data_IF_271660626174
#
_entry.id   IF_271660626174
#
_cell.length_a   1.000
_cell.length_b   1.000
_cell.length_c   1.000
_cell.angle_alpha   90.00
_cell.angle_beta   90.00
_cell.angle_gamma   90.00
#
_symmetry.space_group_name_H-M   'P 1'
#
loop_
_entity.id
_entity.type
_entity.pdbx_description
1 polymer ?
#
# COMPACT_ATOMS: atom_id res chain seq x y z
N UNK A 1 -10.98 22.28 -4.49
CA UNK A 1 -12.45 22.21 -3.80
C UNK A 1 -12.88 20.67 -3.67
N UNK A 2 -12.64 19.88 -4.10
CA UNK A 2 -12.92 18.47 -4.59
C UNK A 2 -12.95 17.51 -3.55
N UNK A 3 -13.93 16.53 -4.34
CA UNK A 3 -14.08 15.45 -3.46
C UNK A 3 -15.42 15.27 -2.16
N UNK A 4 -15.10 16.14 -1.14
CA UNK A 4 -15.68 15.69 0.08
C UNK A 4 -16.65 16.26 0.16
N UNK A 5 -17.53 16.88 -0.95
CA UNK A 5 -19.24 16.92 -1.23
C UNK A 5 -19.56 15.81 -1.17
N UNK A 6 -19.44 14.67 -1.66
CA UNK A 6 -20.23 13.58 -2.21
C UNK A 6 -20.16 12.49 -0.25
N UNK A 7 -19.06 12.97 0.65
CA UNK A 7 -19.34 12.11 1.74
C UNK A 7 -20.67 12.02 2.82
N UNK A 8 -21.03 11.27 3.18
CA UNK A 8 -22.68 11.26 3.77
C UNK A 8 -22.33 11.84 5.29
N UNK A 9 -22.60 12.88 5.83
CA UNK A 9 -22.50 13.74 6.82
C UNK A 9 -22.39 12.96 8.00
N UNK A 10 -22.76 12.03 8.42
CA UNK A 10 -22.27 10.70 9.51
C UNK A 10 -21.20 10.31 9.52
N UNK A 11 -19.78 10.94 8.97
CA UNK A 11 -18.18 10.44 8.99
C UNK A 11 -17.65 11.57 9.36
N UNK A 12 -16.67 11.27 10.51
CA UNK A 12 -15.49 12.48 10.35
C UNK A 12 -14.23 11.93 9.44
N UNK A 13 -14.43 13.07 8.39
CA UNK A 13 -13.15 12.68 7.78
C UNK A 13 -11.49 13.14 8.43
N UNK A 14 -10.72 12.28 8.16
CA UNK A 14 -9.31 12.27 8.42
C UNK A 14 -8.77 12.67 7.53
N UNK A 15 -7.96 14.14 6.76
CA UNK A 15 -7.27 14.16 5.88
C UNK A 15 -5.88 14.04 6.47
N UNK A 16 -4.73 13.80 6.25
CA UNK A 16 -3.06 13.54 5.84
C UNK A 16 -2.66 14.02 4.92
N UNK A 17 -1.99 14.84 4.72
CA UNK A 17 -0.74 15.55 3.93
C UNK A 17 0.15 15.56 4.21
N UNK A 18 0.94 14.44 3.75
CA UNK A 18 2.30 13.92 3.56
C UNK A 18 3.12 14.31 2.20
N UNK A 19 3.85 14.98 2.79
CA UNK A 19 5.16 15.59 1.76
C UNK A 19 6.08 15.99 2.37
N UNK A 20 6.95 16.76 1.83
CA UNK A 20 8.40 17.45 2.18
C UNK A 20 7.88 18.73 2.34
N UNK A 21 7.88 19.60 2.84
CA UNK A 21 7.74 21.30 3.07
C UNK A 21 6.34 21.70 3.31
N UNK A 22 5.77 20.58 4.00
CA UNK A 22 3.85 20.85 4.19
C UNK A 22 3.93 21.58 5.19
N UNK A 23 5.35 22.15 5.95
CA UNK A 23 5.39 23.00 7.21
C UNK A 23 5.27 24.39 6.86
N UNK A 24 5.58 24.83 5.72
CA UNK A 24 5.16 26.46 5.50
C UNK A 24 3.68 26.90 4.92
N UNK A 25 2.74 26.40 4.94
CA UNK A 25 1.04 26.71 4.37
C UNK A 25 0.65 26.96 5.68
N UNK A 26 -0.11 28.01 5.91
CA UNK A 26 -1.32 28.16 6.89
C UNK A 26 -2.47 27.19 6.84
N UNK A 27 -2.59 26.72 8.33
CA UNK A 27 -3.10 25.44 8.77
C UNK A 27 -4.93 25.50 7.87
N UNK A 28 -5.60 24.37 7.25
CA UNK A 28 -6.37 24.55 6.92
C UNK A 28 -7.37 24.47 7.93
N UNK A 29 -8.85 24.91 7.59
CA UNK A 29 -9.57 25.46 8.83
C UNK A 29 -10.17 23.64 8.93
N UNK A 30 -9.55 23.90 10.77
CA UNK A 30 -10.08 22.68 11.14
C UNK A 30 -12.06 22.66 11.41
N UNK A 31 -12.75 21.52 11.28
CA UNK A 31 -14.26 21.51 11.28
C UNK A 31 -14.52 20.48 11.94
N UNK A 32 -16.15 20.30 12.45
CA UNK A 32 -16.31 19.09 13.03
C UNK A 32 -16.74 17.87 12.31
N UNK A 33 -16.78 18.05 11.00
CA UNK A 33 -16.86 16.90 10.15
C UNK A 33 -15.36 16.33 9.78
N UNK A 34 -14.53 16.82 10.14
CA UNK A 34 -12.92 17.04 9.42
C UNK A 34 -11.97 17.39 10.16
N UNK A 35 -10.90 16.72 9.92
CA UNK A 35 -9.41 17.15 10.95
C UNK A 35 -8.43 17.05 9.61
N UNK A 36 -7.50 17.65 9.89
CA UNK A 36 -6.30 17.83 8.95
C UNK A 36 -5.37 18.16 9.22
N UNK A 37 -4.64 17.15 9.21
CA UNK A 37 -3.07 16.70 9.88
C UNK A 37 -2.07 17.09 8.50
N UNK A 38 -0.87 17.12 8.92
CA UNK A 38 0.32 17.36 8.21
C UNK A 38 1.65 16.80 8.45
N UNK A 39 2.21 15.71 7.68
CA UNK A 39 3.26 15.24 7.95
C UNK A 39 4.70 15.96 6.88
N UNK A 40 5.33 16.30 7.49
CA UNK A 40 6.75 16.97 6.48
C UNK A 40 7.75 15.40 6.92
N UNK A 41 7.00 14.73 5.93
CA UNK A 41 8.17 13.47 5.64
C UNK A 41 7.95 13.00 4.28
N UNK A 42 8.49 12.14 3.83
CA UNK A 42 8.39 11.30 2.60
C UNK A 42 7.60 10.14 2.96
N UNK A 43 6.48 9.63 2.05
CA UNK A 43 5.77 8.90 3.16
C UNK A 43 6.09 7.46 3.43
N UNK A 44 7.51 7.09 2.73
CA UNK A 44 8.26 6.14 3.24
C UNK A 44 8.88 6.23 4.60
N UNK A 45 9.20 7.33 4.98
CA UNK A 45 9.73 7.25 5.99
C UNK A 45 8.65 7.52 7.33
N UNK A 46 7.45 8.55 6.70
CA UNK A 46 6.27 8.44 7.24
C UNK A 46 6.29 7.19 8.30
N UNK A 47 5.94 6.30 7.20
CA UNK A 47 5.72 4.59 7.63
C UNK A 47 6.57 4.16 8.80
N UNK A 48 7.53 4.39 8.80
CA UNK A 48 8.24 4.38 10.13
C UNK A 48 8.23 4.91 11.06
N UNK A 49 7.49 5.88 10.91
CA UNK A 49 7.27 6.67 12.76
C UNK A 49 6.08 5.91 13.18
N UNK A 50 6.02 6.03 14.79
CA UNK A 50 5.29 5.40 15.62
C UNK A 50 3.97 5.95 15.85
N UNK A 51 3.72 6.92 15.16
CA UNK A 51 2.70 7.34 14.96
C UNK A 51 1.83 7.46 14.04
N UNK A 52 2.44 6.47 12.80
CA UNK A 52 1.77 6.18 11.36
C UNK A 52 0.40 5.65 11.81
N UNK A 53 -0.92 5.90 10.51
CA UNK A 53 -1.83 5.88 10.88
C UNK A 53 -1.84 5.34 9.20
N UNK A 54 -2.71 3.92 8.74
CA UNK A 54 -2.73 3.20 7.24
C UNK A 54 -4.27 3.91 6.90
N UNK A 55 -4.32 4.79 5.74
CA UNK A 55 -4.85 5.32 5.23
C UNK A 55 -5.69 4.41 4.48
N UNK A 56 -7.24 4.48 4.60
CA UNK A 56 -8.33 4.26 4.10
C UNK A 56 -8.09 4.06 2.51
N UNK A 57 -8.10 5.01 2.20
CA UNK A 57 -7.56 5.37 0.89
C UNK A 57 -6.76 6.87 0.84
N UNK A 58 -5.97 6.70 -0.42
CA UNK A 58 -4.98 7.78 -0.74
C UNK A 58 -5.12 7.98 -2.33
N UNK A 59 -4.83 9.16 -2.42
CA UNK A 59 -4.96 10.38 -3.76
C UNK A 59 -3.25 11.04 -4.33
N UNK A 60 -2.57 10.67 -4.76
CA UNK A 60 -1.72 11.33 -5.41
C UNK A 60 -1.97 12.08 -6.50
N UNK A 61 -1.69 13.42 -6.09
CA UNK A 61 -2.02 14.41 -7.30
C UNK A 61 -0.74 14.93 -8.41
N UNK A 62 -1.08 14.59 -9.51
CA UNK A 62 -0.17 14.71 -10.61
C UNK A 62 1.19 14.33 -10.40
N UNK A 63 1.32 13.37 -9.64
CA UNK A 63 2.56 13.06 -9.20
C UNK A 63 3.59 12.66 -10.43
N UNK A 64 3.42 12.58 -11.69
CA UNK A 64 4.43 12.39 -12.69
C UNK A 64 5.46 10.74 -12.77
N UNK A 65 4.64 10.16 -12.20
CA UNK A 65 4.86 9.06 -12.19
C UNK A 65 6.48 8.62 -13.64
N UNK A 66 6.35 8.74 -14.63
CA UNK A 66 6.95 8.18 -15.95
C UNK A 66 8.17 9.18 -15.66
N UNK A 67 8.42 10.45 -14.95
CA UNK A 67 8.87 11.57 -14.91
C UNK A 67 9.81 11.05 -13.81
N UNK A 68 9.50 10.98 -12.72
CA UNK A 68 9.67 11.06 -11.07
C UNK A 68 10.14 9.90 -10.54
N UNK A 69 11.21 8.53 -10.47
CA UNK A 69 11.16 7.55 -9.92
C UNK A 69 11.42 7.81 -8.39
N UNK A 70 11.20 8.63 -7.35
CA UNK A 70 11.62 9.10 -6.55
C UNK A 70 9.90 8.88 -6.08
N UNK A 71 9.02 8.38 -6.50
CA UNK A 71 7.63 7.98 -5.88
C UNK A 71 7.61 6.64 -5.87
N UNK A 72 8.42 6.19 -6.40
CA UNK A 72 7.96 4.31 -6.29
C UNK A 72 8.59 4.14 -5.10
N UNK A 73 9.38 4.31 -3.96
CA UNK A 73 9.15 3.62 -2.58
C UNK A 73 8.04 4.20 -1.93
N UNK A 74 7.52 5.07 -2.29
CA UNK A 74 5.77 5.83 -1.28
C UNK A 74 4.74 4.76 -2.24
N UNK A 75 5.10 4.38 -3.61
CA UNK A 75 3.70 3.55 -4.12
C UNK A 75 4.47 2.38 -3.66
N UNK A 76 4.89 1.79 -3.80
CA UNK A 76 6.01 0.24 -2.77
C UNK A 76 4.75 0.18 -1.22
N UNK A 77 5.36 1.14 -0.43
CA UNK A 77 4.74 0.64 0.42
C UNK A 77 3.15 0.85 0.53
N UNK A 78 2.12 1.85 -0.12
CA UNK A 78 0.93 1.97 -0.38
C UNK A 78 0.55 0.28 -1.02
N UNK A 79 0.70 -0.43 -2.08
CA UNK A 79 0.18 -1.24 -2.53
C UNK A 79 1.03 -2.57 -1.88
N UNK A 80 1.62 -2.41 -0.54
CA UNK A 80 2.13 -3.78 0.20
C UNK A 80 1.09 -3.44 1.02
N UNK A 81 0.46 -2.09 1.35
CA UNK A 81 -0.55 -2.25 2.87
C UNK A 81 -2.17 -2.41 2.01
N UNK A 82 -2.04 -2.89 0.51
CA UNK A 82 -2.96 -3.01 -0.17
C UNK A 82 -4.19 -1.74 -0.47
N UNK A 83 -3.60 -0.52 0.02
CA UNK A 83 -4.41 0.12 0.02
C UNK A 83 -5.07 0.65 -1.37
N UNK A 84 -6.53 1.19 -1.30
CA UNK A 84 -6.72 2.01 -2.70
C UNK A 84 -6.65 3.55 -2.99
N UNK A 85 -5.86 3.42 -4.03
CA UNK A 85 -5.34 4.74 -4.37
C UNK A 85 -5.49 5.16 -6.02
N UNK A 86 -6.11 6.84 -6.12
CA UNK A 86 -6.70 7.56 -6.83
C UNK A 86 -5.41 8.23 -7.19
N UNK A 87 -5.15 7.79 -8.86
CA UNK A 87 -3.37 8.82 -9.37
C UNK A 87 -4.01 9.71 -10.43
N UNK A 88 -4.18 11.06 -10.13
CA UNK A 88 -4.09 12.27 -10.57
C UNK A 88 -3.64 12.45 -12.22
N UNK A 89 -3.59 12.94 -13.48
CA UNK A 89 -3.10 12.53 -14.31
C UNK A 89 -3.69 14.17 -15.17
N UNK A 90 -2.96 15.27 -15.61
CA UNK A 90 -2.41 16.62 -15.96
C UNK A 90 -3.72 16.40 -17.39
N UNK A 91 -2.57 15.10 -18.74
CA UNK A 91 -3.75 15.75 -19.50
C UNK A 91 -3.45 13.73 -20.46
N UNK A 92 -4.41 14.11 -21.50
CA UNK A 92 -4.39 12.55 -22.09
C UNK A 92 -3.12 12.15 -22.58
N UNK A 93 -1.77 12.63 -22.95
CA UNK A 93 -0.76 12.42 -23.41
C UNK A 93 0.04 11.47 -22.58
N UNK A 94 0.35 12.04 -21.24
CA UNK A 94 0.79 11.57 -19.66
C UNK A 94 0.16 9.98 -19.46
N UNK A 95 -1.09 9.81 -20.42
CA UNK A 95 -2.00 8.85 -19.54
C UNK A 95 -1.06 7.30 -19.83
N UNK A 96 -0.56 7.25 -21.05
CA UNK A 96 -0.04 5.97 -21.23
C UNK A 96 1.37 5.56 -20.81
N UNK A 97 2.41 6.72 -20.48
CA UNK A 97 3.62 6.55 -20.03
C UNK A 97 3.04 6.59 -18.38
N UNK A 98 1.91 7.00 -17.63
CA UNK A 98 2.02 6.88 -16.45
C UNK A 98 1.06 5.74 -16.22
N UNK A 99 0.42 4.60 -17.32
CA UNK A 99 -0.02 3.59 -16.78
C UNK A 99 1.31 2.40 -17.04
N UNK A 100 1.76 2.74 -17.68
CA UNK A 100 2.93 2.27 -17.91
C UNK A 100 4.25 2.11 -16.95
N UNK A 101 4.14 3.37 -16.66
CA UNK A 101 5.26 3.65 -15.36
C UNK A 101 4.55 2.52 -13.85
N UNK A 102 3.44 2.82 -13.88
CA UNK A 102 2.53 1.76 -12.52
C UNK A 102 2.55 0.95 -12.59
N UNK A 103 2.32 0.26 -14.11
CA UNK A 103 2.16 -1.50 -14.27
C UNK A 103 3.69 -1.84 -13.80
N UNK A 104 4.93 -1.13 -14.70
CA UNK A 104 6.11 -1.04 -14.65
C UNK A 104 6.79 -1.40 -13.26
N UNK A 105 5.80 -0.74 -11.78
CA UNK A 105 6.39 -0.93 -10.76
C UNK A 105 5.58 -2.17 -9.79
N UNK A 106 4.55 -3.12 -10.36
CA UNK A 106 4.04 -3.86 -10.26
C UNK A 106 2.58 -3.83 -9.38
N UNK A 107 1.87 -2.72 -10.01
CA UNK A 107 0.44 -2.19 -9.65
C UNK A 107 -0.40 -2.95 -9.62
N UNK A 108 -1.01 -3.31 -9.22
CA UNK A 108 -2.96 -4.05 -9.56
C UNK A 108 -3.74 -2.75 -9.80
N UNK A 109 -3.52 -2.25 -11.49
CA UNK A 109 -4.52 -1.33 -12.10
C UNK A 109 -5.88 -1.93 -11.71
N UNK A 110 -6.56 -1.12 -10.98
CA UNK A 110 -8.02 -1.73 -11.16
C UNK A 110 -9.10 -0.64 -11.90
N UNK A 111 -8.58 0.45 -12.48
CA UNK A 111 -9.07 1.28 -13.25
C UNK A 111 -7.72 2.05 -13.70
N UNK A 112 -8.48 1.69 -15.09
CA UNK A 112 -7.21 2.66 -16.54
C UNK A 112 -7.63 3.93 -16.83
N UNK A 113 -6.81 4.65 -16.87
CA UNK A 113 -6.90 6.06 -16.92
C UNK A 113 -8.25 6.52 -18.13
N UNK A 114 -8.91 7.16 -17.00
CA UNK A 114 -10.17 8.34 -17.50
C UNK A 114 -10.23 9.36 -17.26
N UNK A 115 -10.95 10.12 -18.32
CA UNK A 115 -11.36 11.55 -17.88
C UNK A 115 -12.10 11.77 -16.43
N UNK A 116 -11.09 12.58 -15.50
CA UNK A 116 -11.45 13.49 -14.23
C UNK A 116 -13.02 14.26 -14.38
N UNK A 117 -14.22 13.46 -13.49
CA UNK A 117 -15.39 14.04 -14.04
C UNK A 117 -14.83 15.45 -12.74
N UNK A 118 -13.90 15.64 -12.17
CA UNK A 118 -13.96 16.66 -10.89
C UNK A 118 -12.65 17.69 -11.44
N UNK A 119 -12.11 17.60 -12.74
CA UNK A 119 -10.45 18.20 -13.64
C UNK A 119 -11.00 19.85 -12.88
N UNK A 120 -9.78 20.08 -13.51
CA UNK A 120 -9.74 22.14 -12.71
C UNK A 120 -10.71 23.02 -13.95
N UNK A 121 -11.39 23.27 -13.61
CA UNK A 121 -12.00 24.38 -14.65
C UNK A 121 -11.90 25.24 -14.75
N UNK A 122 -10.40 25.36 -14.52
CA UNK A 122 -9.22 26.86 -15.04
C UNK A 122 -8.06 26.06 -15.45
N UNK A 123 -7.86 26.52 -17.26
CA UNK A 123 -6.91 26.20 -17.60
C UNK A 123 -5.50 26.65 -17.22
N UNK A 124 -4.13 26.29 -17.27
CA UNK A 124 -3.13 26.48 -17.00
C UNK A 124 -2.20 26.96 -18.18
N UNK A 125 -1.58 28.32 -18.31
CA UNK A 125 -0.93 28.15 -19.67
C UNK A 125 0.39 27.83 -19.25
N UNK A 126 0.89 26.54 -20.41
CA UNK A 126 2.48 26.10 -20.18
C UNK A 126 2.82 26.43 -21.50
N UNK A 127 3.67 27.17 -21.40
CA UNK A 127 4.96 27.34 -22.65
C UNK A 127 5.32 26.58 -23.17
N UNK A 128 5.78 25.76 -22.13
CA UNK A 128 7.16 24.59 -22.30
C UNK A 128 6.52 23.09 -23.02
N UNK A 129 4.95 23.35 -23.22
CA UNK A 129 4.81 22.06 -23.57
C UNK A 129 3.72 22.04 -24.94
N UNK A 130 3.32 20.74 -25.90
CA UNK A 130 3.14 20.62 -26.52
C UNK A 130 1.48 21.19 -26.85
N UNK A 131 0.89 21.67 -25.49
CA UNK A 131 -0.65 22.30 -25.84
C UNK A 131 -0.92 23.56 -24.68
N UNK A 132 -0.84 24.90 -25.46
CA UNK A 132 -0.74 25.88 -24.83
C UNK A 132 -1.93 26.12 -23.55
N UNK A 133 -2.95 25.63 -23.18
CA UNK A 133 -3.31 25.60 -22.08
C UNK A 133 -4.00 23.72 -22.16
N UNK A 134 -3.65 23.76 -20.82
CA UNK A 134 -3.89 22.16 -19.90
C UNK A 134 -4.71 22.66 -18.78
N UNK A 135 -5.33 21.48 -18.38
CA UNK A 135 -6.39 21.25 -17.09
C UNK A 135 -5.50 20.43 -16.19
N UNK A 136 -4.92 21.26 -14.85
CA UNK A 136 -4.63 19.89 -14.19
C UNK A 136 -5.53 19.03 -13.50
N UNK A 137 -5.84 17.78 -13.39
CA UNK A 137 -6.07 16.47 -12.87
C UNK A 137 -7.11 16.19 -13.80
N UNK A 138 -6.68 16.37 -15.24
CA UNK A 138 -7.68 15.99 -16.03
C UNK A 138 -8.43 14.64 -16.51
N UNK A 139 -7.56 13.68 -16.18
CA UNK A 139 -7.50 12.25 -15.83
C UNK A 139 -7.11 11.69 -14.47
N UNK A 140 -7.79 9.81 -14.11
CA UNK A 140 -7.36 9.79 -13.18
C UNK A 140 -6.94 8.18 -13.31
N UNK A 141 -6.94 7.28 -12.63
CA UNK A 141 -6.54 5.97 -12.77
C UNK A 141 -6.43 5.63 -11.63
N UNK A 142 -6.62 3.93 -11.00
CA UNK A 142 -6.67 3.28 -9.71
C UNK A 142 -5.85 2.07 -9.23
N UNK A 143 -5.10 2.24 -8.37
CA UNK A 143 -5.10 0.57 -8.29
C UNK A 143 -4.31 0.46 -6.79
N UNK A 144 -4.81 -0.98 -6.79
CA UNK A 144 -4.89 -1.57 -4.95
C UNK A 144 -3.58 -2.75 -5.16
N UNK A 145 -3.01 -2.69 -4.73
CA UNK A 145 -1.88 -4.04 -4.48
C UNK A 145 -1.21 -4.29 -5.47
N UNK A 146 -0.53 -5.47 -5.26
CA UNK A 146 0.54 -5.57 -6.09
C UNK A 146 -0.57 -6.34 -7.38
N UNK A 147 0.39 -6.77 -8.35
CA UNK A 147 0.23 -7.48 -9.23
C UNK A 147 0.77 -8.66 -9.66
N UNK A 148 0.07 -9.55 -8.53
CA UNK A 148 0.70 -11.30 -8.58
C UNK A 148 1.00 -11.66 -9.69
N UNK A 149 0.20 -11.81 -10.91
CA UNK A 149 0.24 -12.29 -11.91
C UNK A 149 1.31 -11.41 -12.67
N UNK A 150 2.18 -10.43 -12.75
CA UNK A 150 2.92 -9.99 -13.19
C UNK A 150 3.92 -10.23 -12.59
N UNK A 151 4.08 -10.26 -11.26
CA UNK A 151 5.15 -10.56 -10.60
C UNK A 151 5.57 -11.93 -10.42
N UNK A 152 4.97 -12.76 -10.62
CA UNK A 152 5.30 -14.26 -10.96
C UNK A 152 5.96 -14.29 -12.47
N UNK A 153 5.57 -13.68 -13.49
CA UNK A 153 5.82 -13.79 -14.46
C UNK A 153 7.32 -12.99 -14.73
N UNK A 154 7.92 -11.93 -14.07
CA UNK A 154 9.04 -11.02 -13.77
C UNK A 154 9.98 -11.90 -13.14
N UNK A 155 9.53 -12.82 -12.36
CA UNK A 155 10.28 -13.67 -10.98
C UNK A 155 10.83 -14.91 -12.00
N UNK A 156 9.75 -15.22 -12.77
CA UNK A 156 10.47 -16.39 -13.69
C UNK A 156 11.00 -16.14 -15.23
N UNK A 157 10.87 -14.58 -15.49
CA UNK A 157 12.00 -14.22 -16.16
C UNK A 157 13.61 -13.75 -16.42
N UNK A 158 13.85 -13.27 -15.33
CA UNK A 158 14.75 -12.65 -14.27
C UNK A 158 16.53 -13.86 -13.94
N UNK A 159 15.91 -15.04 -14.30
CA UNK A 159 16.65 -16.33 -14.14
C UNK A 159 17.40 -16.38 -12.68
N UNK A 160 16.78 -15.53 -11.72
CA UNK A 160 16.69 -15.73 -10.58
C UNK A 160 15.79 -16.88 -9.92
N UNK A 161 16.10 -18.21 -10.16
CA UNK A 161 15.16 -19.77 -9.33
C UNK A 161 15.26 -18.83 -7.72
N UNK A 162 13.74 -18.23 -7.81
CA UNK A 162 13.35 -18.54 -6.63
C UNK A 162 13.24 -20.47 -6.44
N UNK A 163 13.89 -20.70 -5.57
CA UNK A 163 13.78 -22.26 -5.03
C UNK A 163 12.21 -21.84 -4.41
N UNK A 164 11.89 -23.17 -5.28
CA UNK A 164 10.20 -23.19 -5.15
C UNK A 164 10.23 -23.42 -3.26
N UNK A 165 9.93 -22.46 -3.00
CA UNK A 165 9.10 -22.05 -1.45
C UNK A 165 8.91 -20.53 -1.20
N UNK A 166 7.94 -19.88 -2.88
CA UNK A 166 6.73 -18.86 -2.21
C UNK A 166 5.78 -20.31 -2.61
N UNK A 167 5.04 -21.21 -1.93
CA UNK A 167 3.91 -21.74 -1.69
C UNK A 167 3.25 -20.90 -1.26
N UNK A 168 2.10 -20.90 -1.60
CA UNK A 168 0.64 -20.36 -1.39
C UNK A 168 1.10 -20.40 -0.17
N UNK A 169 0.56 -18.96 0.54
CA UNK A 169 -0.28 -18.86 1.84
C UNK A 169 -1.78 -18.59 2.06
N UNK A 170 -2.30 -19.94 1.84
CA UNK A 170 -3.77 -20.18 1.57
C UNK A 170 -4.32 -19.40 3.05
N UNK A 171 -3.73 -19.31 3.76
CA UNK A 171 -3.72 -19.17 5.54
C UNK A 171 -4.08 -17.78 6.30
N UNK A 172 -3.02 -16.83 5.75
CA UNK A 172 -4.19 -15.22 6.17
C UNK A 172 -3.21 -14.37 7.35
N UNK A 173 -1.79 -14.90 7.42
CA UNK A 173 -0.70 -14.18 8.14
C UNK A 173 0.83 -14.06 7.25
N UNK A 174 1.00 -12.91 6.12
CA UNK A 174 1.58 -12.71 5.52
C UNK A 174 3.01 -13.05 5.63
N UNK A 175 4.25 -13.44 5.91
CA UNK A 175 5.16 -12.93 5.46
C UNK A 175 6.00 -11.91 6.05
N UNK A 176 6.47 -11.82 7.09
CA UNK A 176 6.96 -10.61 8.15
C UNK A 176 6.13 -10.72 8.94
N UNK A 177 5.11 -11.08 9.36
CA UNK A 177 3.73 -10.85 11.02
C UNK A 177 4.24 -11.54 11.54
N UNK A 178 4.47 -10.60 13.10
CA UNK A 178 4.55 -10.95 14.03
C UNK A 178 3.47 -11.87 14.43
N UNK A 179 3.83 -13.37 15.10
CA UNK A 179 2.62 -14.16 15.67
C UNK A 179 3.22 -14.82 16.87
N UNK A 180 2.20 -15.22 17.62
CA UNK A 180 2.80 -15.84 18.92
C UNK A 180 2.25 -17.30 18.94
N UNK A 181 2.98 -17.93 19.36
CA UNK A 181 2.91 -19.73 19.78
C UNK A 181 1.53 -19.82 20.73
N UNK A 182 0.98 -20.70 20.53
CA UNK A 182 -0.53 -20.81 21.54
C UNK A 182 -0.51 -21.98 21.57
N UNK A 183 -1.20 -23.07 22.32
CA UNK A 183 -1.94 -24.64 22.33
C UNK A 183 -0.86 -25.52 21.41
N UNK A 184 0.38 -25.70 22.08
CA UNK A 184 1.09 -26.87 22.05
C UNK A 184 1.07 -27.69 23.15
N UNK A 185 0.68 -29.19 23.13
CA UNK A 185 0.55 -29.92 24.04
C UNK A 185 1.62 -31.42 24.12
N UNK A 186 2.52 -31.02 23.49
CA UNK A 186 3.81 -32.22 23.48
C UNK A 186 4.56 -31.56 24.37
N UNK A 187 5.67 -31.92 24.92
CA UNK A 187 6.27 -31.78 26.06
C UNK A 187 7.12 -30.72 25.58
N UNK A 188 8.05 -31.29 24.32
CA UNK A 188 8.99 -29.60 23.92
C UNK A 188 8.14 -28.62 23.39
N UNK A 189 6.98 -29.00 23.28
CA UNK A 189 5.94 -27.90 22.20
C UNK A 189 5.65 -27.11 23.65
N UNK A 190 5.20 -27.29 24.55
CA UNK A 190 4.47 -26.58 25.86
C UNK A 190 5.56 -25.53 26.14
N UNK A 191 6.99 -25.63 26.27
CA UNK A 191 7.90 -24.33 26.35
C UNK A 191 7.84 -23.49 25.40
N UNK A 192 6.98 -23.59 24.09
CA UNK A 192 7.14 -22.64 23.17
C UNK A 192 6.22 -21.82 22.96
N UNK A 193 5.20 -22.13 24.07
CA UNK A 193 4.13 -21.61 24.00
C UNK A 193 3.87 -19.98 24.81
N UNK A 194 3.86 -18.94 24.13
CA UNK A 194 4.02 -17.53 24.61
C UNK A 194 5.08 -16.86 23.57
N UNK A 195 5.91 -17.69 23.21
CA UNK A 195 7.02 -17.06 22.34
C UNK A 195 6.40 -16.28 20.84
N UNK A 196 7.24 -14.89 20.52
CA UNK A 196 6.87 -14.56 19.90
C UNK A 196 8.00 -14.60 18.46
N UNK A 197 7.36 -15.06 17.64
CA UNK A 197 8.12 -15.10 15.98
C UNK A 197 7.29 -14.63 14.93
N UNK A 198 8.74 -14.37 13.95
CA UNK A 198 8.19 -13.99 12.63
C UNK A 198 7.73 -14.71 11.44
N UNK A 199 6.40 -14.97 11.02
CA UNK A 199 6.50 -16.03 9.76
C UNK A 199 7.45 -15.42 8.47
N UNK A 200 7.84 -16.51 8.74
CA UNK A 200 9.33 -17.05 7.46
C UNK A 200 8.43 -17.36 6.06
N UNK A 201 7.59 -18.31 5.82
CA UNK A 201 7.06 -18.99 4.81
C UNK A 201 5.85 -19.85 5.21
N UNK A 202 5.45 -20.54 4.69
CA UNK A 202 4.36 -22.17 4.66
C UNK A 202 5.20 -23.13 4.21
N UNK A 203 4.93 -24.02 4.98
CA UNK A 203 5.21 -25.46 4.47
C UNK A 203 4.14 -26.28 3.62
N UNK A 204 4.65 -27.32 2.73
CA UNK A 204 3.93 -27.95 1.64
C UNK A 204 2.49 -28.67 2.50
N UNK A 205 2.71 -28.44 3.66
CA UNK A 205 1.43 -29.40 4.72
C UNK A 205 0.74 -28.62 5.46
N UNK A 206 0.65 -27.35 5.12
CA UNK A 206 -0.19 -26.31 5.21
C UNK A 206 0.37 -25.66 6.72
N UNK A 207 1.98 -25.64 7.28
CA UNK A 207 1.71 -25.61 8.73
C UNK A 207 2.77 -23.84 7.83
N UNK A 208 2.81 -22.85 9.21
CA UNK A 208 3.30 -22.15 8.87
C UNK A 208 4.77 -22.23 9.49
N UNK A 209 6.17 -21.71 8.96
CA UNK A 209 7.43 -21.53 9.05
C UNK A 209 7.69 -20.24 9.79
N UNK A 210 7.84 -20.48 11.27
CA UNK A 210 7.86 -18.82 12.02
C UNK A 210 9.27 -18.87 12.58
N UNK A 211 10.10 -17.84 12.22
CA UNK A 211 11.07 -17.58 13.09
C UNK A 211 11.35 -17.56 14.55
N UNK A 212 11.70 -18.40 15.35
CA UNK A 212 11.82 -17.65 16.93
C UNK A 212 13.71 -17.57 17.04
N UNK A 213 14.34 -17.09 18.44
CA UNK A 213 15.08 -17.08 18.51
C UNK A 213 16.30 -18.23 18.47
N UNK A 214 15.62 -19.31 18.54
CA UNK A 214 16.30 -20.78 18.44
C UNK A 214 16.27 -21.10 17.28
N UNK A 215 15.30 -20.86 15.92
CA UNK A 215 15.48 -20.92 14.91
C UNK A 215 14.15 -20.92 14.26
N UNK A 216 14.19 -21.23 12.94
CA UNK A 216 13.00 -21.73 11.84
C UNK A 216 12.07 -22.65 12.56
N UNK A 217 10.90 -22.86 13.30
CA UNK A 217 10.01 -24.22 13.18
C UNK A 217 8.53 -23.76 12.61
N UNK A 218 8.00 -25.04 12.31
CA UNK A 218 6.73 -25.35 11.58
C UNK A 218 5.65 -25.43 12.90
N UNK A 219 4.92 -24.26 12.67
CA UNK A 219 3.44 -24.74 13.40
C UNK A 219 2.39 -24.52 12.84
N UNK A 220 1.30 -25.21 13.04
CA UNK A 220 -0.10 -25.16 12.89
C UNK A 220 -0.97 -23.85 13.18
N UNK A 221 -1.55 -23.80 11.99
CA UNK A 221 -2.71 -22.25 12.15
C UNK A 221 -2.85 -22.06 13.52
N UNK A 222 -3.80 -23.56 13.75
CA UNK A 222 -4.08 -22.84 15.04
C UNK A 222 -3.25 -22.78 16.44
N UNK A 223 -2.29 -23.21 16.19
CA UNK A 223 -1.24 -23.01 16.95
C UNK A 223 -0.37 -21.30 17.14
N UNK A 224 -0.79 -20.28 16.51
CA UNK A 224 -0.32 -19.28 16.52
C UNK A 224 -1.48 -17.95 16.61
N UNK A 225 -1.51 -17.31 17.09
CA UNK A 225 -2.75 -15.85 17.55
C UNK A 225 -1.45 -14.63 16.86
N UNK A 226 -2.00 -13.87 16.19
CA UNK A 226 -1.56 -12.63 16.10
C UNK A 226 -1.71 -11.38 16.64
N UNK A 227 -1.24 -10.41 16.75
CA UNK A 227 -1.19 -9.07 17.48
C UNK A 227 -2.16 -8.65 18.59
N UNK A 228 -3.56 -9.61 17.93
CA UNK A 228 -4.63 -8.71 18.27
C UNK A 228 -5.20 -10.07 19.27
N UNK A 229 -4.49 -11.21 19.33
CA UNK A 229 -4.73 -12.26 20.03
C UNK A 229 -5.98 -13.55 18.82
N UNK A 230 -6.17 -12.94 17.44
CA UNK A 230 -7.37 -13.89 17.28
C UNK A 230 -6.46 -15.24 16.84
N UNK A 231 -6.92 -16.28 16.18
CA UNK A 231 -6.23 -17.20 15.69
C UNK A 231 -5.46 -17.21 14.21
N UNK A 232 -4.59 -17.37 14.33
CA UNK A 232 -3.96 -17.10 12.58
C UNK A 232 -4.18 -18.53 11.29
N UNK A 233 -5.42 -18.09 10.66
CA UNK A 233 -6.16 -19.05 9.58
C UNK A 233 -7.62 -18.90 9.96
N UNK A 234 -8.28 -18.86 8.73
CA UNK A 234 -9.55 -19.27 8.79
C UNK A 234 -10.15 -20.75 9.08
N UNK A 235 -11.12 -20.69 10.19
CA UNK A 235 -11.65 -21.93 10.03
C UNK A 235 -12.27 -22.55 8.86
#
# INVERSE_FOLDING_TARGET
>A
RLLLQCLQPARRLRLVFVGNELGQQEPWPQGNLWQVRYVNALYQDYRAKNDFEAPDFAIAFNIGLHHYEHWKPALGVLMDLGIPVAVTIRNSKETVQELDALKSVGANVTQEPTKNPFDSLVPTLRFDRDSLFEFDNAFYMCFQGRDVAAEAVRSARSGQLLSPARVKNPLGAPVGWSVRVVGLSSEAGVALNGFVGQVTGSSENGRYMVQLADGTKAFRPENLEDATGAPVGIP
#
